data_IF_115358339643
#
_entry.id   IF_115358339643
#
_cell.length_a   1.000
_cell.length_b   1.000
_cell.length_c   1.000
_cell.angle_alpha   90.00
_cell.angle_beta   90.00
_cell.angle_gamma   90.00
#
_symmetry.space_group_name_H-M   'P 1'
#
loop_
_entity.id
_entity.type
_entity.pdbx_description
1 polymer ?
#
# COMPACT_ATOMS: atom_id res chain seq x y z
N UNK A 1 -0.10 -19.27 18.63
CA UNK A 1 -1.49 -17.77 19.03
C UNK A 1 -0.85 -17.08 18.31
N UNK A 2 -1.52 -16.00 17.49
CA UNK A 2 -1.12 -14.83 16.77
C UNK A 2 -0.93 -13.80 18.14
N UNK A 3 -0.23 -12.95 18.30
CA UNK A 3 -0.05 -11.91 18.44
C UNK A 3 -0.63 -10.59 18.32
N UNK A 4 -1.12 -9.95 19.23
CA UNK A 4 -1.81 -8.69 18.60
C UNK A 4 -1.26 -7.22 19.36
N UNK A 5 -0.82 -6.34 18.07
CA UNK A 5 -0.15 -5.29 18.31
C UNK A 5 -0.91 -4.25 17.92
N UNK A 6 -1.21 -3.74 19.56
CA UNK A 6 -2.44 -2.39 19.00
C UNK A 6 -1.27 -1.04 18.89
N UNK A 7 -1.61 -0.32 18.00
CA UNK A 7 -0.55 0.75 17.25
C UNK A 7 -1.73 2.16 17.92
N UNK A 8 -1.17 2.96 18.91
CA UNK A 8 -2.29 3.71 19.18
C UNK A 8 -1.37 5.37 17.97
N UNK A 9 -2.72 5.80 18.24
CA UNK A 9 -2.66 7.07 16.76
C UNK A 9 -1.63 7.86 17.49
N UNK A 10 -0.40 8.33 16.75
CA UNK A 10 0.45 9.19 17.02
C UNK A 10 0.08 10.57 16.36
N UNK A 11 0.18 12.17 16.62
CA UNK A 11 -0.02 12.99 15.59
C UNK A 11 1.22 13.49 14.61
N UNK A 12 2.33 12.80 14.74
CA UNK A 12 3.41 12.69 13.67
C UNK A 12 3.06 11.93 12.20
N UNK A 13 3.26 12.91 11.38
CA UNK A 13 3.40 12.26 9.84
C UNK A 13 4.46 11.29 9.98
N UNK A 14 5.16 10.66 10.58
CA UNK A 14 6.13 9.96 10.50
C UNK A 14 5.33 8.73 10.52
N UNK A 15 5.89 7.60 9.66
CA UNK A 15 5.41 5.86 9.44
C UNK A 15 5.85 5.11 10.73
N UNK A 16 4.89 4.56 11.11
CA UNK A 16 5.28 3.50 12.48
C UNK A 16 5.42 2.44 11.59
N UNK A 17 6.88 1.46 12.70
CA UNK A 17 7.17 0.39 12.06
C UNK A 17 6.26 -0.94 12.21
N UNK A 18 6.15 -1.92 11.13
CA UNK A 18 5.69 -2.77 11.24
C UNK A 18 6.27 -4.00 11.71
N UNK A 19 5.93 -4.15 12.98
CA UNK A 19 7.18 -5.97 12.60
C UNK A 19 6.21 -7.45 12.80
N UNK A 20 6.08 -7.10 11.41
CA UNK A 20 5.17 -8.54 10.42
C UNK A 20 6.47 -9.36 9.75
N UNK A 21 7.08 -10.59 10.18
CA UNK A 21 8.24 -11.67 9.62
C UNK A 21 7.25 -12.24 8.64
N UNK A 22 8.26 -12.11 7.06
CA UNK A 22 7.67 -12.58 6.17
C UNK A 22 8.94 -14.04 5.40
N UNK A 23 9.55 -14.05 6.64
CA UNK A 23 10.16 -15.55 6.54
C UNK A 23 9.76 -17.03 6.96
N UNK A 24 9.97 -17.51 6.29
CA UNK A 24 9.31 -19.72 6.88
C UNK A 24 9.50 -19.75 8.16
N UNK A 25 8.19 -19.86 8.51
CA UNK A 25 8.76 -20.93 10.14
C UNK A 25 8.45 -19.48 11.05
N UNK A 26 8.11 -18.04 10.24
CA UNK A 26 7.77 -16.71 12.04
C UNK A 26 6.45 -17.18 12.53
N UNK A 27 6.68 -16.63 13.30
CA UNK A 27 5.04 -16.40 13.94
C UNK A 27 4.22 -15.71 13.17
N UNK A 28 3.08 -15.83 13.43
CA UNK A 28 2.09 -15.32 12.93
C UNK A 28 1.56 -13.50 13.81
N UNK A 29 1.66 -12.57 13.57
CA UNK A 29 1.35 -11.45 14.06
C UNK A 29 0.62 -10.72 13.09
N UNK A 30 -0.34 -10.29 13.84
CA UNK A 30 -1.39 -9.24 13.54
C UNK A 30 -1.63 -7.77 14.21
N UNK A 31 -1.14 -6.93 13.34
CA UNK A 31 -1.11 -5.37 13.55
C UNK A 31 -2.51 -4.87 13.56
N UNK A 32 -3.11 -4.47 14.63
CA UNK A 32 -3.96 -3.68 14.67
C UNK A 32 -4.00 -2.44 14.40
N UNK A 33 -4.93 -1.67 13.63
CA UNK A 33 -4.58 -0.02 13.58
C UNK A 33 -5.45 0.94 13.20
N UNK A 34 -6.28 2.24 13.19
CA UNK A 34 -7.31 3.00 13.20
C UNK A 34 -6.63 4.02 12.44
N UNK A 35 -7.41 4.50 11.56
CA UNK A 35 -7.60 5.52 10.24
C UNK A 35 -8.90 6.55 10.63
N UNK A 36 -9.08 8.00 10.69
CA UNK A 36 -9.57 8.40 10.32
C UNK A 36 -10.18 8.84 8.39
N UNK A 37 -11.53 8.54 8.36
CA UNK A 37 -11.42 9.04 6.88
C UNK A 37 -11.16 10.16 6.50
N UNK A 38 -10.53 9.82 4.83
CA UNK A 38 -9.86 11.36 4.47
C UNK A 38 -8.49 11.25 4.96
N UNK A 39 -7.72 10.68 5.98
CA UNK A 39 -7.06 10.98 6.26
C UNK A 39 -6.05 9.65 6.32
N UNK A 40 -4.56 9.27 6.09
CA UNK A 40 -3.35 8.70 5.80
C UNK A 40 -3.18 8.09 7.11
N UNK A 41 -2.72 6.84 7.44
CA UNK A 41 -2.39 6.07 8.18
C UNK A 41 -0.69 5.83 7.56
N UNK A 42 0.14 6.06 8.02
CA UNK A 42 1.60 5.35 7.42
C UNK A 42 2.31 4.75 8.19
N UNK A 43 3.21 3.50 7.11
CA UNK A 43 3.53 2.92 8.14
C UNK A 43 4.67 2.15 7.18
N UNK A 44 5.83 1.60 7.81
CA UNK A 44 7.32 1.01 7.18
C UNK A 44 7.46 -0.35 7.70
N UNK A 45 7.64 -1.19 6.75
CA UNK A 45 7.86 -2.34 6.92
C UNK A 45 9.68 -2.46 6.79
N UNK A 46 10.17 -2.49 7.44
CA UNK A 46 11.88 -2.56 7.45
C UNK A 46 11.69 -4.32 6.41
N UNK A 47 13.06 -4.10 5.67
CA UNK A 47 13.79 -4.89 4.86
C UNK A 47 14.33 -5.61 5.82
N UNK A 48 14.52 -5.66 6.89
CA UNK A 48 15.04 -7.04 7.68
C UNK A 48 13.65 -8.30 7.56
N UNK A 49 12.83 -7.75 7.90
CA UNK A 49 11.48 -8.51 7.96
C UNK A 49 11.18 -9.30 6.90
N UNK A 50 11.76 -9.11 5.24
CA UNK A 50 11.41 -9.45 4.58
C UNK A 50 12.82 -9.96 3.12
N UNK A 51 14.29 -9.90 4.02
CA UNK A 51 15.14 -9.89 3.10
C UNK A 51 15.21 -10.90 2.26
N UNK A 52 15.95 -11.74 1.30
CA UNK A 52 15.49 -12.77 0.24
C UNK A 52 14.54 -13.55 0.33
N UNK A 53 13.09 -12.58 0.29
CA UNK A 53 12.06 -13.16 0.20
C UNK A 53 11.67 -12.94 -1.31
N UNK A 54 11.02 -13.82 -2.00
CA UNK A 54 10.81 -13.58 -3.14
C UNK A 54 9.30 -13.02 -3.87
N UNK A 55 8.80 -13.46 -3.01
CA UNK A 55 7.58 -12.85 -2.84
C UNK A 55 6.39 -12.08 -1.96
N UNK A 56 6.32 -10.84 -1.76
CA UNK A 56 5.54 -10.28 -0.42
C UNK A 56 3.98 -10.36 -0.64
N UNK A 57 3.34 -10.64 0.51
CA UNK A 57 2.41 -10.90 0.30
C UNK A 57 1.46 -10.04 1.80
N UNK A 58 1.40 -8.66 1.59
CA UNK A 58 0.62 -8.10 2.78
C UNK A 58 -0.98 -7.52 2.60
N UNK A 59 -1.72 -8.75 3.73
CA UNK A 59 -2.35 -8.62 3.63
C UNK A 59 -3.49 -7.25 4.44
N UNK A 60 -4.40 -6.53 4.50
CA UNK A 60 -5.13 -5.47 5.55
C UNK A 60 -6.68 -6.08 4.64
N UNK A 61 -7.26 -6.32 6.26
CA UNK A 61 -8.42 -6.39 6.33
C UNK A 61 -9.33 -4.98 6.81
N UNK A 62 -10.09 -4.69 6.41
CA UNK A 62 -10.87 -3.16 7.14
C UNK A 62 -12.13 -4.17 8.24
N UNK A 63 -12.44 -3.51 9.20
CA UNK A 63 -12.88 -4.39 10.65
C UNK A 63 -14.56 -3.85 9.99
N UNK A 64 -14.27 -2.49 9.95
CA UNK A 64 -15.51 -1.39 9.49
C UNK A 64 -14.97 -0.35 9.00
N UNK A 65 -16.10 -0.31 8.08
CA UNK A 65 -15.89 0.97 6.93
C UNK A 65 -14.76 0.74 5.56
N UNK A 66 -14.45 1.48 4.82
CA UNK A 66 -13.45 0.88 3.85
C UNK A 66 -12.37 1.61 3.54
N UNK A 67 -11.59 0.86 3.40
CA UNK A 67 -9.76 1.68 3.46
C UNK A 67 -9.20 0.83 1.75
N UNK A 68 -8.61 2.23 0.92
CA UNK A 68 -7.21 1.82 0.04
C UNK A 68 -6.00 1.86 0.34
N UNK A 69 -5.32 1.26 -0.15
CA UNK A 69 -3.55 1.17 0.17
C UNK A 69 -3.21 1.66 -1.15
N UNK A 70 -2.03 2.66 -0.63
CA UNK A 70 -0.92 3.05 -1.45
C UNK A 70 0.21 2.32 -0.58
N UNK A 71 1.51 2.27 -1.44
CA UNK A 71 3.02 1.46 -1.33
C UNK A 71 3.98 2.36 -2.00
N UNK A 72 5.09 2.18 -1.42
CA UNK A 72 6.38 2.77 -2.15
C UNK A 72 7.67 2.20 -1.28
N UNK A 73 8.88 1.96 -2.68
CA UNK A 73 10.28 1.50 -1.83
C UNK A 73 10.97 3.20 -1.67
N UNK A 74 10.81 4.39 -1.92
CA UNK A 74 11.37 5.07 -2.05
C UNK A 74 10.93 6.10 -0.91
N UNK A 75 9.49 6.44 -1.24
CA UNK A 75 8.66 7.83 -0.40
C UNK A 75 7.91 6.93 0.95
N UNK A 76 8.16 8.22 1.79
CA UNK A 76 7.77 7.62 2.98
C UNK A 76 6.48 7.57 3.31
N UNK A 77 6.26 8.81 2.15
CA UNK A 77 4.69 9.14 2.63
C UNK A 77 3.90 8.84 1.29
N UNK A 78 3.81 7.63 0.92
CA UNK A 78 3.11 7.31 -0.09
C UNK A 78 1.75 7.97 -0.31
N UNK A 79 0.93 8.18 -1.42
CA UNK A 79 -0.14 8.76 -1.61
C UNK A 79 -0.78 8.96 -3.11
N UNK A 80 -2.06 9.08 -3.52
CA UNK A 80 -3.01 9.75 -4.33
C UNK A 80 -1.83 9.88 -5.42
N UNK A 81 -1.69 10.63 -5.33
CA UNK A 81 -0.06 11.23 -6.33
C UNK A 81 0.97 11.34 -6.55
N UNK A 82 1.33 9.62 -5.68
CA UNK A 82 2.63 9.55 -5.46
C UNK A 82 2.42 8.11 -5.06
N UNK A 83 2.93 6.41 -5.90
CA UNK A 83 2.68 5.79 -5.69
C UNK A 83 3.55 4.59 -6.42
N UNK A 84 3.67 3.61 -5.79
CA UNK A 84 4.40 2.42 -6.48
C UNK A 84 3.35 1.22 -6.61
N UNK A 85 2.85 1.02 -5.75
CA UNK A 85 1.69 -0.04 -5.77
C UNK A 85 0.43 0.58 -5.25
N UNK A 86 -0.93 0.37 -5.31
CA UNK A 86 -2.17 0.91 -5.54
C UNK A 86 -3.23 -0.33 -5.39
N UNK A 87 -3.76 -0.36 -4.09
CA UNK A 87 -4.91 -1.34 -4.21
C UNK A 87 -6.18 -0.35 -3.53
N UNK A 88 -7.49 -0.51 -4.94
CA UNK A 88 -8.25 0.34 -4.56
C UNK A 88 -9.00 -0.01 -3.68
N UNK A 89 -9.81 0.91 -2.86
CA UNK A 89 -10.78 0.75 -2.00
C UNK A 89 -12.11 -0.84 -2.09
N UNK A 90 -11.64 -1.11 -1.08
CA UNK A 90 -12.72 -3.08 -1.22
C UNK A 90 -13.61 -2.40 -0.05
N UNK A 91 -14.96 -3.43 -0.12
CA UNK A 91 -16.09 -3.02 0.97
C UNK A 91 -15.34 -3.59 2.04
N UNK A 92 -16.19 -3.46 2.97
CA UNK A 92 -16.01 -3.95 4.37
C UNK A 92 -15.71 -5.52 4.49
N UNK A 93 -14.77 -5.55 5.33
CA UNK A 93 -14.34 -6.78 5.92
C UNK A 93 -14.24 -8.14 4.29
N UNK A 94 -13.63 -7.13 3.28
CA UNK A 94 -12.75 -7.76 2.31
C UNK A 94 -11.35 -8.00 2.46
N UNK A 95 -11.05 -8.59 2.31
CA UNK A 95 -9.32 -8.61 2.25
C UNK A 95 -8.53 -8.32 1.05
N UNK A 96 -7.56 -7.19 1.49
CA UNK A 96 -6.91 -6.84 0.42
C UNK A 96 -5.45 -7.53 0.30
N UNK A 97 -4.66 -7.74 -0.30
CA UNK A 97 -3.60 -8.52 -0.48
C UNK A 97 -2.48 -7.64 -1.33
N UNK A 98 -2.13 -6.93 -0.87
CA UNK A 98 -0.90 -6.67 -1.63
C UNK A 98 0.50 -7.32 -2.03
N UNK A 99 1.24 -7.44 -3.33
CA UNK A 99 1.51 -8.27 -3.47
C UNK A 99 3.08 -7.75 -4.36
N UNK A 100 3.86 -7.68 -3.77
CA UNK A 100 5.52 -7.35 -4.73
C UNK A 100 6.13 -8.51 -4.65
N UNK A 101 6.40 -8.61 -6.19
CA UNK A 101 7.22 -9.40 -6.60
C UNK A 101 9.01 -9.02 -6.49
N UNK A 102 9.71 -9.50 -5.92
CA UNK A 102 11.05 -9.64 -5.49
C UNK A 102 11.59 -7.92 -5.04
N UNK A 103 10.99 -8.10 -3.51
CA UNK A 103 11.23 -6.40 -3.20
C UNK A 103 12.63 -6.50 -2.99
N UNK A 104 13.83 -6.51 -3.31
CA UNK A 104 14.76 -6.56 -3.09
C UNK A 104 15.65 -6.55 -3.86
N UNK A 105 15.22 -6.89 -5.05
CA UNK A 105 15.73 -7.28 -6.71
C UNK A 105 16.46 -5.96 -7.19
N UNK A 106 17.96 -6.26 -7.59
CA UNK A 106 18.73 -5.10 -7.96
C UNK A 106 19.41 -4.37 -6.63
N UNK A 107 19.08 -5.16 -5.28
CA UNK A 107 19.73 -4.30 -4.53
C UNK A 107 20.83 -5.70 -3.28
N UNK A 108 21.46 -5.11 -2.77
CA UNK A 108 22.68 -6.20 -1.85
C UNK A 108 21.54 -6.49 -0.57
N UNK A 109 21.32 -7.52 0.30
CA UNK A 109 21.21 -8.13 1.24
C UNK A 109 21.45 -7.08 2.29
N UNK A 110 22.35 -6.00 2.28
CA UNK A 110 22.40 -4.48 3.23
C UNK A 110 21.95 -3.41 2.58
N UNK A 111 21.61 -3.21 1.64
CA UNK A 111 20.81 -2.19 1.12
C UNK A 111 19.17 -2.33 0.25
N UNK A 112 18.88 -3.21 0.68
CA UNK A 112 17.36 -3.67 0.49
C UNK A 112 16.38 -2.09 0.80
N UNK A 113 15.96 -1.47 0.48
CA UNK A 113 14.90 -0.78 0.65
C UNK A 113 14.05 -1.16 1.69
N UNK A 114 13.31 -0.07 2.33
CA UNK A 114 12.15 -0.48 3.11
C UNK A 114 10.89 -0.51 2.73
N UNK A 115 9.63 -0.82 2.46
CA UNK A 115 8.70 -0.96 1.87
C UNK A 115 7.92 0.43 3.00
N UNK A 116 7.48 0.75 2.18
CA UNK A 116 6.22 2.19 3.15
C UNK A 116 5.26 1.83 2.58
N UNK A 117 4.25 2.01 3.68
CA UNK A 117 3.09 2.01 3.56
C UNK A 117 1.54 3.28 3.43
N UNK A 118 0.82 3.46 2.58
CA UNK A 118 -0.35 4.24 3.73
C UNK A 118 -1.32 3.77 3.82
N UNK A 119 -2.27 3.46 4.23
CA UNK A 119 -3.85 3.45 4.26
C UNK A 119 -5.09 4.43 4.60
N UNK A 120 -5.68 4.54 3.91
CA UNK A 120 -6.71 5.78 3.86
C UNK A 120 -7.96 4.94 3.88
N UNK A 121 -7.95 6.05 4.88
CA UNK A 121 -10.21 5.57 5.29
C UNK A 121 -10.51 6.16 4.50
N UNK A 122 -11.88 6.42 3.41
CA UNK A 122 -12.52 6.40 2.69
C UNK A 122 -14.23 6.28 3.24
N UNK A 123 -14.66 5.55 3.66
CA UNK A 123 -16.22 5.52 4.45
C UNK A 123 -16.22 4.68 5.91
N UNK A 124 -16.75 5.22 6.57
CA UNK A 124 -16.95 4.35 7.95
C UNK A 124 -18.66 4.02 7.68
N UNK A 125 -18.76 2.85 7.79
CA UNK A 125 -20.25 2.25 7.62
C UNK A 125 -20.80 2.09 9.04
N UNK A 126 -20.07 2.59 9.79
CA UNK A 126 -20.77 2.43 11.49
C UNK A 126 -21.75 3.62 11.62
N UNK A 127 -22.90 3.34 11.00
CA UNK A 127 -24.17 3.55 11.68
C UNK A 127 -24.97 3.62 13.05
N UNK A 128 -25.03 4.68 13.91
CA UNK A 128 -25.75 4.06 15.29
C UNK A 128 -26.79 4.98 15.25
N UNK A 129 -27.76 4.05 15.75
CA UNK A 129 -29.13 4.47 15.94
C UNK A 129 -30.33 5.04 16.98
N UNK A 130 -28.71 5.01 17.99
CA UNK A 130 -29.38 5.52 19.36
C UNK A 130 -28.70 7.20 19.84
N UNK A 131 -29.83 8.02 20.13
CA UNK A 131 -29.46 9.29 20.55
C UNK A 131 -28.41 9.83 21.36
N UNK A 132 -27.69 8.79 22.10
CA UNK A 132 -26.59 9.12 22.77
C UNK A 132 -25.11 7.98 22.37
N UNK A 133 -25.31 8.05 20.83
CA UNK A 133 -23.93 6.58 20.17
C UNK A 133 -23.14 7.70 19.54
N UNK A 134 -21.89 7.97 20.52
CA UNK A 134 -20.71 8.21 19.93
C UNK A 134 -19.94 7.15 19.26
N UNK A 135 -20.26 6.75 17.80
CA UNK A 135 -19.01 6.03 16.89
C UNK A 135 -17.96 7.01 17.35
N UNK A 136 -16.88 5.74 17.44
CA UNK A 136 -15.43 6.40 17.22
C UNK A 136 -15.66 6.62 15.82
N UNK A 137 -14.87 7.83 15.18
CA UNK A 137 -14.98 8.23 13.73
C UNK A 137 -13.56 7.53 12.92
N UNK A 138 -13.36 6.35 13.41
CA UNK A 138 -12.02 5.72 13.02
C UNK A 138 -12.60 4.67 12.18
N UNK A 139 -11.75 4.14 11.57
CA UNK A 139 -12.13 2.58 10.36
C UNK A 139 -11.05 1.74 10.97
N UNK A 140 -10.92 0.92 11.92
CA UNK A 140 -10.35 -0.11 12.62
C UNK A 140 -10.22 -1.20 10.76
N UNK A 141 -8.32 -1.81 11.05
CA UNK A 141 -7.91 -2.38 10.23
C UNK A 141 -7.12 -3.56 10.77
N UNK A 142 -6.62 -4.26 10.07
CA UNK A 142 -5.97 -5.10 10.42
C UNK A 142 -4.58 -5.35 9.48
N UNK A 143 -3.74 -5.44 9.68
CA UNK A 143 -1.74 -5.65 8.63
C UNK A 143 -1.53 -7.18 9.29
N UNK A 144 -1.21 -8.25 8.33
CA UNK A 144 -0.61 -9.13 8.29
C UNK A 144 0.01 -9.89 7.65
N UNK A 145 0.96 -11.28 7.66
CA UNK A 145 1.38 -11.74 6.58
C UNK A 145 0.05 -11.96 5.96
N UNK A 146 -0.19 -12.04 4.58
CA UNK A 146 -0.95 -12.53 3.57
C UNK A 146 -0.49 -13.85 2.91
N UNK A 147 -1.21 -14.59 2.09
CA UNK A 147 -0.79 -16.17 1.57
C UNK A 147 -1.38 -15.95 -0.28
N UNK A 148 -0.75 -16.21 -1.15
CA UNK A 148 -0.96 -15.78 -2.51
C UNK A 148 -2.20 -16.56 -2.40
N UNK A 149 -3.35 -15.93 -3.65
CA UNK A 149 -4.54 -15.66 -3.07
C UNK A 149 -4.78 -17.08 -4.20
N UNK A 150 -5.53 -17.55 -4.11
CA UNK A 150 -6.04 -18.84 -4.55
C UNK A 150 -6.37 -19.37 -5.95
N UNK A 151 -7.23 -18.16 -6.38
CA UNK A 151 -7.65 -17.82 -7.75
C UNK A 151 -8.04 -16.24 -8.23
N UNK A 152 -7.92 -15.20 -8.89
CA UNK A 152 -8.27 -14.41 -9.25
C UNK A 152 -8.71 -13.15 -8.81
N UNK A 153 -7.87 -12.51 -7.75
CA UNK A 153 -8.21 -10.36 -7.18
C UNK A 153 -6.76 -10.47 -6.82
N UNK A 154 -5.62 -10.62 -7.65
CA UNK A 154 -4.12 -9.60 -7.84
C UNK A 154 -4.42 -8.31 -8.63
N UNK A 155 -4.70 -7.14 -7.73
CA UNK A 155 -4.85 -6.70 -8.64
C UNK A 155 -3.49 -5.24 -8.40
N UNK A 156 -2.17 -5.53 -9.32
CA UNK A 156 -1.34 -4.65 -9.66
C UNK A 156 -1.71 -4.01 -10.68
N UNK A 157 -1.58 -2.76 -10.61
CA UNK A 157 -2.06 -1.85 -11.39
C UNK A 157 -0.84 -1.00 -11.61
N UNK A 158 0.09 -1.77 -12.55
CA UNK A 158 1.16 -1.50 -12.75
C UNK A 158 0.84 -0.16 -13.99
N UNK A 159 0.72 1.29 -13.43
CA UNK A 159 0.77 2.58 -14.34
C UNK A 159 1.72 2.90 -15.13
N UNK A 160 2.55 1.97 -15.88
CA UNK A 160 3.77 2.41 -16.74
C UNK A 160 3.16 4.43 -17.00
N UNK A 161 3.98 5.27 -16.75
CA UNK A 161 3.83 6.47 -17.29
C UNK A 161 4.04 6.65 -18.81
N UNK A 162 3.14 7.25 -19.25
CA UNK A 162 2.85 7.21 -20.95
C UNK A 162 4.15 8.73 -21.03
N UNK A 163 5.46 8.34 -21.64
CA UNK A 163 6.08 9.03 -22.14
C UNK A 163 5.26 10.11 -23.41
N UNK A 164 5.07 11.31 -23.37
CA UNK A 164 4.47 11.76 -24.74
C UNK A 164 5.46 12.53 -25.27
N UNK A 165 5.70 11.39 -26.40
CA UNK A 165 6.52 11.73 -27.65
C UNK A 165 5.58 12.57 -28.46
N UNK A 166 6.50 14.12 -28.39
CA UNK A 166 6.04 15.25 -28.93
C UNK A 166 7.22 14.75 -30.32
N UNK A 167 6.50 14.71 -31.31
CA UNK A 167 6.75 14.46 -32.86
C UNK A 167 6.76 15.97 -33.59
N UNK A 168 7.95 16.37 -33.17
CA UNK A 168 8.45 17.96 -34.12
C UNK A 168 8.26 17.43 -35.64
N UNK A 169 7.05 17.33 -36.40
CA UNK A 169 7.36 18.00 -37.72
C UNK A 169 7.97 18.65 -38.35
N UNK A 170 9.39 19.03 -38.66
CA UNK A 170 10.36 19.81 -39.62
C UNK A 170 9.58 19.32 -41.04
N UNK A 171 8.96 19.85 -41.82
CA UNK A 171 8.86 20.09 -43.03
C UNK A 171 10.00 20.86 -43.81
N UNK A 172 10.98 20.62 -43.99
CA UNK A 172 12.52 20.97 -45.02
C UNK A 172 11.65 20.96 -46.42
N UNK A 173 11.05 22.13 -46.90
CA UNK A 173 10.77 22.17 -48.46
C UNK A 173 12.05 22.73 -49.25
N UNK A 174 13.21 21.74 -49.91
CA UNK A 174 14.18 22.72 -50.71
C UNK A 174 14.23 21.43 -51.99
N UNK A 175 14.60 21.99 -53.32
CA UNK A 175 14.99 21.65 -54.33
C UNK A 175 14.06 21.39 -55.15
N UNK A 176 13.46 21.85 -56.28
CA UNK A 176 14.31 21.89 -57.53
C UNK A 176 15.00 23.16 -58.05
N UNK A 177 15.92 23.38 -58.67
CA UNK A 177 16.75 24.38 -59.46
C UNK A 177 16.79 24.09 -60.93
N UNK A 178 16.84 24.99 -61.59
CA UNK A 178 17.25 25.02 -62.86
C UNK A 178 16.53 24.33 -64.67
N UNK A 179 15.95 25.05 -65.18
CA UNK A 179 16.77 25.82 -66.39
C UNK A 179 15.63 26.96 -66.87
#
# INVERSE_FOLDING_TARGET
MPTAIIVKPNELKAPVELDIDFHEGANETVVSAFVSPSRPRYFVLPYKLFQGIKNLYIEVTPIYGTVGIYASRNLETPGPQNYTYKIDPLNDREQMVLYISDPCEGYSNTTCPNVYLAIYGDSSTLSCSERFCTLPNQIKFTIKKGVKPAYGTACSSFHKSVFLAIGILIVQTFNHVII
#
